data_IF_375711725621
#
_entry.id   IF_375711725621
#
_cell.length_a   1.000
_cell.length_b   1.000
_cell.length_c   1.000
_cell.angle_alpha   90.00
_cell.angle_beta   90.00
_cell.angle_gamma   90.00
#
_symmetry.space_group_name_H-M   'P 1'
#
loop_
_entity.id
_entity.type
_entity.pdbx_description
1 polymer ?
#
# COMPACT_ATOMS: atom_id res chain seq x y z
N UNK A 1 16.55 19.80 -14.33
CA UNK A 1 17.44 20.30 -14.84
C UNK A 1 17.86 20.30 -16.04
N UNK A 2 16.94 19.22 -17.44
CA UNK A 2 17.57 19.49 -18.27
C UNK A 2 17.30 20.79 -19.73
N UNK A 3 16.23 21.35 -18.95
CA UNK A 3 15.79 22.58 -20.03
C UNK A 3 16.33 23.84 -18.96
N UNK A 4 16.94 23.68 -17.80
CA UNK A 4 17.78 24.73 -16.89
C UNK A 4 19.29 24.65 -17.46
N UNK A 5 19.94 23.66 -18.17
CA UNK A 5 21.10 23.95 -19.08
C UNK A 5 21.59 23.53 -20.28
N UNK A 6 20.26 24.15 -20.72
CA UNK A 6 20.03 24.03 -22.13
C UNK A 6 20.53 22.92 -23.34
N UNK A 7 20.40 21.50 -22.74
CA UNK A 7 20.59 20.22 -23.05
C UNK A 7 19.37 19.73 -24.05
N UNK A 8 19.60 19.07 -25.19
CA UNK A 8 18.86 18.14 -26.12
C UNK A 8 18.53 16.75 -25.58
N UNK A 9 17.21 16.47 -26.23
CA UNK A 9 16.10 15.32 -25.24
C UNK A 9 17.28 13.98 -25.56
N UNK A 10 17.69 14.10 -27.03
CA UNK A 10 18.62 12.93 -27.32
C UNK A 10 19.89 12.93 -26.65
N UNK A 11 20.45 13.82 -26.21
CA UNK A 11 21.83 13.75 -25.61
C UNK A 11 21.91 13.49 -24.23
N UNK A 12 20.50 14.04 -23.49
CA UNK A 12 19.99 13.73 -22.30
C UNK A 12 19.80 11.95 -22.61
N UNK A 13 18.85 11.88 -23.12
CA UNK A 13 18.69 9.82 -23.59
C UNK A 13 19.69 9.16 -23.71
N UNK A 14 20.73 9.53 -24.92
CA UNK A 14 21.73 8.88 -24.21
C UNK A 14 22.76 8.48 -23.17
N UNK A 15 22.96 9.58 -22.48
CA UNK A 15 23.51 10.01 -21.59
C UNK A 15 23.12 8.83 -20.13
N UNK A 16 21.56 8.43 -20.16
CA UNK A 16 21.10 7.94 -19.17
C UNK A 16 20.75 6.47 -19.99
N UNK A 17 21.19 6.24 -20.91
CA UNK A 17 20.64 4.96 -21.49
C UNK A 17 19.27 4.70 -21.81
N UNK A 18 18.33 5.22 -21.76
CA UNK A 18 17.16 5.29 -21.96
C UNK A 18 16.49 5.83 -23.32
N UNK A 19 15.32 5.36 -23.82
CA UNK A 19 14.67 6.21 -24.97
C UNK A 19 14.42 7.48 -25.01
N UNK A 20 14.11 8.43 -25.41
CA UNK A 20 13.86 9.72 -25.53
C UNK A 20 12.40 9.74 -25.37
N UNK A 21 11.27 9.25 -25.54
CA UNK A 21 10.17 8.86 -25.08
C UNK A 21 9.67 9.07 -23.42
N UNK A 22 10.63 7.96 -22.79
CA UNK A 22 11.06 8.24 -21.85
C UNK A 22 11.35 9.27 -20.81
N UNK A 23 12.44 9.92 -21.09
CA UNK A 23 12.64 11.33 -20.72
C UNK A 23 12.08 12.29 -20.61
N UNK A 24 11.31 12.09 -22.13
CA UNK A 24 10.10 13.21 -22.17
C UNK A 24 9.10 13.15 -21.03
N UNK A 25 8.47 11.90 -21.06
CA UNK A 25 7.39 11.00 -19.98
C UNK A 25 8.01 11.73 -18.28
N UNK A 26 9.44 11.57 -18.20
CA UNK A 26 10.22 11.76 -16.75
C UNK A 26 10.07 13.59 -16.36
N UNK A 27 10.54 14.01 -17.58
CA UNK A 27 10.60 15.82 -17.31
C UNK A 27 8.91 16.54 -17.33
N UNK A 28 8.18 15.69 -18.13
CA UNK A 28 6.41 16.18 -17.97
C UNK A 28 6.15 15.73 -16.45
N UNK A 29 6.13 14.53 -15.98
CA UNK A 29 5.54 14.22 -14.65
C UNK A 29 6.69 15.70 -13.32
N UNK A 30 7.96 15.14 -13.52
CA UNK A 30 8.68 16.21 -12.47
C UNK A 30 7.75 17.80 -12.94
N UNK A 31 7.39 18.07 -13.85
CA UNK A 31 6.94 19.46 -14.00
C UNK A 31 5.98 19.75 -13.84
N UNK A 32 4.82 18.87 -13.24
CA UNK A 32 3.46 18.96 -12.63
C UNK A 32 3.45 18.31 -12.09
N UNK A 33 4.14 17.65 -10.99
CA UNK A 33 4.34 16.74 -9.42
C UNK A 33 5.48 17.48 -9.23
N UNK A 34 5.79 18.47 -9.78
CA UNK A 34 7.47 18.81 -8.93
C UNK A 34 7.85 17.92 -8.05
N UNK A 35 7.85 16.76 -8.20
CA UNK A 35 8.46 15.36 -7.84
C UNK A 35 9.50 15.02 -8.67
N UNK A 36 10.61 14.14 -7.91
CA UNK A 36 11.30 13.52 -8.89
C UNK A 36 11.57 12.10 -8.52
N UNK A 37 10.81 11.65 -7.37
CA UNK A 37 10.61 10.78 -7.05
C UNK A 37 9.24 9.30 -7.79
N UNK A 38 9.43 8.46 -7.81
CA UNK A 38 8.43 7.65 -8.61
C UNK A 38 7.30 7.87 -7.59
N UNK A 39 6.20 8.72 -7.69
CA UNK A 39 5.05 8.30 -6.26
C UNK A 39 4.71 7.12 -7.04
N UNK A 40 4.51 6.25 -5.98
CA UNK A 40 3.37 4.89 -6.31
C UNK A 40 2.29 5.17 -5.23
N UNK A 41 2.16 5.96 -4.71
CA UNK A 41 0.93 6.44 -3.70
C UNK A 41 -0.58 5.93 -4.30
N UNK A 42 -1.19 5.13 -3.52
CA UNK A 42 -2.58 4.63 -3.64
C UNK A 42 -2.52 3.22 -4.76
N UNK A 43 -1.71 3.21 -5.75
CA UNK A 43 -1.78 1.86 -6.43
C UNK A 43 -2.41 0.52 -5.27
N UNK A 44 -3.39 0.10 -5.92
CA UNK A 44 -3.65 -1.39 -5.26
C UNK A 44 -4.90 -1.35 -4.60
N UNK A 45 -5.68 -2.91 -4.58
CA UNK A 45 -7.43 -2.54 -4.48
C UNK A 45 -7.66 -2.23 -2.74
N UNK A 46 -8.55 -1.32 -2.61
CA UNK A 46 -9.00 -0.81 -1.17
C UNK A 46 -8.61 -1.97 -0.13
N UNK A 47 -8.67 -2.17 1.00
CA UNK A 47 -8.21 -3.20 2.19
C UNK A 47 -9.51 -3.52 2.61
N UNK A 48 -10.19 -5.20 2.58
CA UNK A 48 -11.43 -5.17 3.35
C UNK A 48 -11.44 -4.44 4.86
N UNK A 49 -10.38 -4.65 5.81
CA UNK A 49 -10.18 -4.11 6.89
C UNK A 49 -9.99 -2.87 6.79
N UNK A 50 -10.57 -1.87 7.30
CA UNK A 50 -9.56 -0.27 7.53
C UNK A 50 -9.27 -0.49 8.53
N UNK A 51 -8.54 1.02 9.07
CA UNK A 51 -7.67 1.33 10.12
C UNK A 51 -8.91 0.91 11.54
N UNK A 52 -10.26 1.55 11.18
CA UNK A 52 -11.34 0.75 12.37
C UNK A 52 -11.25 -0.72 12.40
N UNK A 53 -11.26 -0.89 11.55
CA UNK A 53 -11.61 -2.62 11.64
C UNK A 53 -10.14 -3.49 12.25
N UNK A 54 -9.06 -2.96 12.02
CA UNK A 54 -7.40 -3.03 12.39
C UNK A 54 -7.57 -2.92 14.14
N UNK A 55 -8.14 -1.55 14.39
CA UNK A 55 -8.16 -1.34 15.76
C UNK A 55 -8.91 -2.56 16.54
N UNK A 56 -10.44 -2.62 16.01
CA UNK A 56 -11.08 -3.81 16.57
C UNK A 56 -10.27 -4.94 16.98
N UNK A 57 -9.96 -5.56 15.96
CA UNK A 57 -9.29 -7.05 15.68
C UNK A 57 -8.09 -7.09 16.97
N UNK A 58 -7.29 -5.89 17.07
CA UNK A 58 -6.09 -6.03 18.10
C UNK A 58 -6.95 -5.33 19.39
N UNK A 59 -8.30 -4.97 19.56
CA UNK A 59 -8.69 -5.46 20.91
C UNK A 59 -8.92 -6.61 21.21
N UNK A 60 -9.85 -7.72 20.38
CA UNK A 60 -10.34 -8.44 20.47
C UNK A 60 -9.21 -9.23 20.82
N UNK A 61 -8.15 -9.58 20.18
CA UNK A 61 -7.00 -10.26 20.16
C UNK A 61 -6.98 -10.22 21.55
N UNK A 62 -6.23 -9.06 21.78
CA UNK A 62 -5.73 -8.25 23.14
C UNK A 62 -6.55 -9.18 24.75
N UNK A 63 -7.84 -8.98 24.38
CA UNK A 63 -9.03 -9.27 25.39
C UNK A 63 -8.88 -11.11 25.38
N UNK A 64 -9.01 -11.81 24.29
CA UNK A 64 -8.96 -13.08 23.93
C UNK A 64 -7.96 -14.04 23.33
N UNK A 65 -6.88 -13.53 24.38
CA UNK A 65 -5.80 -13.85 23.72
C UNK A 65 -4.96 -15.83 23.41
N UNK A 66 -6.08 -16.51 23.77
CA UNK A 66 -6.57 -18.13 23.75
C UNK A 66 -7.52 -17.98 22.28
N UNK A 67 -7.85 -17.33 21.94
CA UNK A 67 -9.04 -17.59 20.85
C UNK A 67 -8.57 -18.21 19.12
N UNK A 68 -9.71 -18.53 18.34
CA UNK A 68 -8.58 -18.86 17.13
C UNK A 68 -9.34 -17.87 16.08
N UNK A 69 -8.64 -17.49 15.07
CA UNK A 69 -8.54 -17.16 14.24
C UNK A 69 -10.47 -16.85 13.58
N UNK A 70 -11.13 -18.21 13.77
CA UNK A 70 -12.47 -18.06 13.71
C UNK A 70 -13.77 -17.51 14.37
N UNK A 71 -13.15 -17.77 15.55
CA UNK A 71 -13.38 -16.25 16.78
C UNK A 71 -13.41 -15.23 16.61
N UNK A 72 -11.95 -14.32 16.19
CA UNK A 72 -11.91 -13.44 16.06
C UNK A 72 -12.39 -12.54 14.39
N UNK A 73 -12.87 -13.54 13.61
CA UNK A 73 -13.59 -13.38 12.10
C UNK A 73 -14.93 -13.06 12.87
N UNK A 74 -15.77 -13.72 14.01
CA UNK A 74 -17.15 -13.51 14.07
C UNK A 74 -17.60 -12.41 14.94
N UNK A 75 -16.20 -12.08 16.08
CA UNK A 75 -16.30 -10.92 17.12
C UNK A 75 -15.88 -9.51 16.27
N UNK A 76 -15.41 -9.53 15.42
CA UNK A 76 -14.94 -8.45 14.14
C UNK A 76 -16.30 -8.22 12.90
N UNK A 77 -17.13 -9.28 12.71
CA UNK A 77 -18.35 -9.20 12.30
C UNK A 77 -19.83 -8.67 12.44
N UNK A 78 -19.38 -9.03 14.41
CA UNK A 78 -20.91 -8.46 14.82
C UNK A 78 -20.72 -7.49 14.34
N UNK A 79 -22.16 -6.94 14.22
CA UNK A 79 -22.17 -5.39 14.40
C UNK A 79 -21.64 -5.07 13.20
N UNK A 80 -21.15 -5.72 12.14
CA UNK A 80 -21.08 -4.52 10.73
C UNK A 80 -21.52 -5.67 9.54
N UNK A 81 -22.11 -4.59 8.72
CA UNK A 81 -22.58 -5.20 7.53
C UNK A 81 -21.76 -6.06 6.32
N UNK A 82 -20.13 -5.60 6.69
CA UNK A 82 -19.42 -6.12 5.78
C UNK A 82 -18.89 -7.31 6.15
N UNK A 83 -19.21 -8.38 6.02
CA UNK A 83 -18.51 -9.71 6.38
C UNK A 83 -17.19 -9.91 6.08
N UNK A 84 -16.39 -10.18 6.91
CA UNK A 84 -14.89 -10.69 6.72
C UNK A 84 -14.54 -11.94 6.69
N UNK A 85 -13.53 -12.23 6.01
CA UNK A 85 -13.66 -14.26 5.96
C UNK A 85 -12.20 -14.35 6.94
N UNK A 86 -12.18 -15.67 7.46
CA UNK A 86 -11.55 -16.46 8.22
C UNK A 86 -9.76 -15.83 7.36
N UNK A 87 -9.42 -16.03 6.04
CA UNK A 87 -8.44 -15.92 5.73
C UNK A 87 -7.91 -14.25 5.76
N UNK A 88 -9.02 -12.85 5.39
CA UNK A 88 -8.53 -11.75 5.54
C UNK A 88 -8.42 -11.39 6.94
N UNK A 89 -8.68 -12.35 8.32
CA UNK A 89 -8.42 -12.28 9.66
C UNK A 89 -7.41 -12.17 9.84
N UNK A 90 -6.51 -13.33 9.27
CA UNK A 90 -5.83 -14.37 9.45
C UNK A 90 -4.59 -13.24 8.66
N UNK A 91 -4.52 -12.43 7.54
CA UNK A 91 -3.94 -11.56 6.85
C UNK A 91 -3.55 -10.45 7.77
N UNK A 92 -4.45 -9.86 7.96
CA UNK A 92 -4.80 -8.62 8.88
C UNK A 92 -3.75 -9.06 10.34
N UNK A 93 -4.00 -9.91 10.94
CA UNK A 93 -3.14 -10.71 12.00
C UNK A 93 -1.61 -10.62 11.79
N UNK A 94 -1.49 -11.53 10.66
CA UNK A 94 0.21 -11.63 10.29
C UNK A 94 0.83 -10.63 10.02
N UNK A 95 0.07 -9.19 9.33
CA UNK A 95 0.71 -7.99 8.62
C UNK A 95 0.70 -7.16 10.53
N UNK A 96 0.06 -7.02 10.85
CA UNK A 96 -0.10 -6.42 12.30
C UNK A 96 0.73 -7.13 13.44
N UNK A 97 1.61 -8.37 13.32
CA UNK A 97 2.80 -9.02 14.13
C UNK A 97 1.62 -9.76 15.44
N UNK A 98 0.36 -9.77 15.28
CA UNK A 98 -0.37 -10.18 16.44
C UNK A 98 -0.77 -11.77 16.25
N UNK A 99 -0.42 -12.57 14.94
CA UNK A 99 -0.20 -13.97 14.62
C UNK A 99 0.39 -14.75 15.76
N UNK A 100 -0.21 -15.69 16.44
CA UNK A 100 0.91 -16.56 17.24
C UNK A 100 1.49 -17.34 16.25
N UNK A 101 2.71 -17.77 16.77
CA UNK A 101 3.76 -18.86 15.72
C UNK A 101 3.04 -19.81 16.80
N UNK A 102 2.56 -20.77 15.70
CA UNK A 102 2.01 -22.35 16.18
C UNK A 102 3.07 -23.03 17.04
#
# INVERSE_FOLDING_TARGET
MARRLGQSISKTAALVGCSQSAVVSIYQKCSKERAVVNQRQGHGRPRLIDACGERKLARVVQSNRRATVAQFAQEVNAGSDRKVSKYTVHHSLLRMGLHKHR
#
